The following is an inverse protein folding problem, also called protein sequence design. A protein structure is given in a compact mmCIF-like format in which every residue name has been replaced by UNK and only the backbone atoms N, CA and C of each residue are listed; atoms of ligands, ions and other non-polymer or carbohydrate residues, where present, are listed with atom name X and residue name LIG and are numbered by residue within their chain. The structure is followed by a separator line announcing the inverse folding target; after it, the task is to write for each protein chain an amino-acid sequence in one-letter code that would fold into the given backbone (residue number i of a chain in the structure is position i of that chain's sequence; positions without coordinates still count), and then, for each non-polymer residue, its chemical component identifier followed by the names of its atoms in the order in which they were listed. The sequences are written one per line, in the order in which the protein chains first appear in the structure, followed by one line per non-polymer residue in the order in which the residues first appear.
data_IF_485485416603
#
_entry.id   IF_485485416603
#
_cell.length_a   1.000
_cell.length_b   1.000
_cell.length_c   1.000
_cell.angle_alpha   90.00
_cell.angle_beta   90.00
_cell.angle_gamma   90.00
#
_symmetry.space_group_name_H-M   'P 1'
#
loop_
_entity.id
_entity.type
_entity.pdbx_description
1 polymer ?
#
# COMPACT_ATOMS: atom_id res chain seq x y z
N UNK A 1 5.82 -28.18 11.06
CA UNK A 1 6.51 -26.55 11.00
C UNK A 1 5.08 -25.66 10.84
N UNK A 2 4.48 -25.18 11.63
CA UNK A 2 3.35 -23.90 11.19
C UNK A 2 3.88 -22.93 10.86
N UNK A 3 4.63 -22.33 9.60
CA UNK A 3 4.88 -20.92 9.47
C UNK A 3 3.55 -19.79 9.08
N UNK A 4 2.92 -19.78 10.18
CA UNK A 4 1.91 -18.20 9.73
C UNK A 4 3.07 -17.63 9.28
N UNK A 5 2.21 -17.66 8.12
CA UNK A 5 3.16 -16.59 6.94
C UNK A 5 2.37 -15.50 6.72
N UNK A 6 2.68 -14.28 7.61
CA UNK A 6 2.19 -13.18 7.32
C UNK A 6 1.34 -13.19 6.19
N UNK A 7 0.03 -12.52 6.14
CA UNK A 7 -0.38 -12.02 4.55
C UNK A 7 0.15 -11.02 3.87
N UNK A 8 0.53 -11.85 3.05
CA UNK A 8 0.67 -10.18 1.65
C UNK A 8 -0.53 -9.35 1.54
N UNK A 9 -0.34 -8.11 1.40
CA UNK A 9 -1.62 -7.07 0.65
C UNK A 9 -0.47 -6.00 0.05
N UNK A 10 -1.48 -5.75 -0.42
CA UNK A 10 -1.55 -4.25 -1.16
C UNK A 10 -2.93 -3.33 -0.28
N UNK A 11 -2.21 -2.45 -0.24
CA UNK A 11 -2.96 -1.10 0.40
C UNK A 11 -3.18 0.23 -0.53
N UNK A 12 -4.17 0.49 -0.61
CA UNK A 12 -4.32 1.73 -1.19
C UNK A 12 -4.75 2.76 0.02
N UNK A 13 -4.08 3.82 -0.38
CA UNK A 13 -4.31 5.10 0.57
C UNK A 13 -4.09 6.39 0.44
N UNK A 14 -4.75 7.11 1.54
CA UNK A 14 -4.07 8.89 0.96
C UNK A 14 -2.88 9.10 2.24
N UNK A 15 -1.95 9.13 1.53
CA UNK A 15 -0.76 9.85 2.61
C UNK A 15 -0.63 11.33 2.41
N UNK A 16 -1.90 11.92 3.65
CA UNK A 16 -1.73 13.18 4.11
C UNK A 16 -0.90 13.97 5.04
N UNK A 17 -0.08 12.59 5.30
CA UNK A 17 1.46 13.19 6.41
C UNK A 17 2.98 13.16 5.40
N UNK A 18 3.15 13.07 4.61
CA UNK A 18 4.27 13.35 3.64
C UNK A 18 3.88 14.80 3.23
N UNK A 19 3.05 15.46 3.30
CA UNK A 19 2.50 17.08 3.18
C UNK A 19 2.46 17.71 4.44
N UNK A 20 1.81 17.00 5.38
CA UNK A 20 1.77 17.61 6.38
C UNK A 20 3.08 18.77 6.99
N UNK A 21 4.52 17.55 6.31
CA UNK A 21 5.79 18.67 7.05
C UNK A 21 6.22 19.13 6.36
N UNK A 22 5.79 20.07 5.21
CA UNK A 22 6.44 20.67 4.13
C UNK A 22 5.22 21.67 3.65
N UNK A 23 5.54 22.47 2.86
CA UNK A 23 4.48 23.56 2.00
C UNK A 23 4.23 22.66 0.63
N UNK A 24 2.78 22.09 0.69
CA UNK A 24 2.37 21.95 -0.70
C UNK A 24 2.86 22.70 -1.93
N UNK A 25 3.66 22.18 -2.88
CA UNK A 25 3.98 23.19 -3.89
C UNK A 25 2.63 23.75 -4.87
N UNK A 26 2.64 24.73 -5.66
CA UNK A 26 1.63 25.31 -6.51
C UNK A 26 0.95 24.35 -7.28
N UNK A 27 1.82 23.73 -7.97
CA UNK A 27 1.88 22.36 -8.84
C UNK A 27 1.17 21.24 -8.45
N UNK A 28 0.84 21.15 -6.73
CA UNK A 28 0.78 19.75 -6.06
C UNK A 28 -0.76 19.64 -6.84
N UNK A 29 -0.49 18.44 -7.80
CA UNK A 29 -1.73 17.41 -8.37
C UNK A 29 -2.30 16.73 -6.93
N UNK A 30 -3.78 16.30 -6.78
CA UNK A 30 -4.34 15.85 -5.90
C UNK A 30 -3.90 14.34 -5.50
N UNK A 31 -3.69 13.63 -6.69
CA UNK A 31 -3.47 12.62 -7.43
C UNK A 31 -1.98 11.55 -6.88
N UNK A 32 -1.39 12.91 -6.08
CA UNK A 32 0.36 12.59 -6.03
C UNK A 32 0.17 12.25 -4.04
N UNK A 33 -0.97 12.09 -3.05
CA UNK A 33 -1.62 11.62 -2.13
C UNK A 33 -1.51 10.58 -2.42
N UNK A 34 -2.18 9.49 -3.51
CA UNK A 34 -2.75 8.51 -3.59
C UNK A 34 -1.36 7.52 -3.97
N UNK A 35 -1.35 6.24 -2.98
CA UNK A 35 -0.11 5.49 -2.62
C UNK A 35 -0.86 4.05 -2.91
N UNK A 36 0.30 3.64 -3.17
CA UNK A 36 -0.33 2.11 -3.00
C UNK A 36 1.24 1.19 -2.37
N UNK A 37 0.95 0.89 -1.19
CA UNK A 37 2.16 0.08 -0.40
C UNK A 37 1.39 -1.26 -0.43
N UNK A 38 2.61 -2.44 -0.85
CA UNK A 38 2.46 -3.65 -0.84
C UNK A 38 3.58 -4.29 0.20
N UNK A 39 3.15 -5.05 1.11
CA UNK A 39 4.04 -6.21 2.13
C UNK A 39 3.29 -7.09 2.64
N UNK A 40 3.86 -7.45 3.78
CA UNK A 40 3.69 -8.24 5.03
C UNK A 40 2.89 -7.54 5.84
N UNK A 41 1.14 -7.90 5.93
CA UNK A 41 0.41 -7.28 7.07
C UNK A 41 0.96 -8.08 8.43
N UNK A 42 1.71 -7.05 8.95
CA UNK A 42 1.98 -7.31 10.67
C UNK A 42 1.04 -7.35 11.38
N UNK A 43 0.63 -6.18 11.02
CA UNK A 43 -0.38 -5.73 12.53
C UNK A 43 -1.84 -4.86 11.60
N UNK A 44 -3.26 -5.56 12.28
CA UNK A 44 -4.56 -5.23 12.02
C UNK A 44 -5.39 -4.65 12.88
N UNK A 45 -5.40 -3.66 13.30
CA UNK A 45 -6.21 -3.16 14.25
C UNK A 45 -7.54 -1.94 13.58
N UNK A 46 -8.57 -1.68 14.35
CA UNK A 46 -9.86 -1.11 14.65
C UNK A 46 -9.24 0.64 14.07
N UNK A 47 -7.89 0.85 14.33
CA UNK A 47 -6.97 2.15 14.27
C UNK A 47 -6.25 2.66 13.21
N UNK A 48 -5.27 1.49 12.64
CA UNK A 48 -4.62 1.45 11.99
C UNK A 48 -4.15 -0.43 11.29
N UNK A 49 -3.40 -0.08 10.29
CA UNK A 49 -2.54 -1.32 9.57
C UNK A 49 -1.04 -0.77 9.74
N UNK A 50 -0.25 -1.97 9.75
CA UNK A 50 1.11 -1.94 9.76
C UNK A 50 1.26 -2.90 8.88
N UNK A 51 2.25 -2.61 7.60
CA UNK A 51 2.49 -3.27 6.38
C UNK A 51 3.71 -3.58 6.81
N UNK A 52 4.92 -4.43 6.80
CA UNK A 52 6.34 -4.49 6.89
C UNK A 52 6.87 -4.75 5.35
N UNK A 53 8.20 -4.49 4.90
CA UNK A 53 8.71 -4.89 3.74
C UNK A 53 8.41 -4.43 2.72
N UNK A 54 8.12 -2.97 2.89
CA UNK A 54 6.91 -1.98 1.96
C UNK A 54 7.27 -1.39 1.21
N UNK A 55 6.83 -1.53 -0.55
CA UNK A 55 7.34 -1.64 -1.07
C UNK A 55 6.14 -0.47 -1.58
N UNK A 56 6.32 0.99 -1.95
CA UNK A 56 5.42 2.27 -2.45
C UNK A 56 5.32 2.00 -4.31
N UNK A 57 4.57 1.05 -4.32
CA UNK A 57 4.72 0.76 -5.99
C UNK A 57 4.45 2.29 -6.80
N UNK A 58 4.04 3.45 -6.06
CA UNK A 58 3.48 4.92 -6.96
C UNK A 58 5.07 5.38 -7.49
N UNK A 59 5.79 5.25 -6.77
CA UNK A 59 7.11 5.61 -7.30
C UNK A 59 7.81 5.23 -8.10
N UNK A 60 7.89 4.29 -8.90
CA UNK A 60 8.24 3.78 -10.24
C UNK A 60 9.46 4.93 -10.96
N UNK A 61 10.92 4.37 -11.12
CA UNK A 61 12.10 5.11 -11.64
C UNK A 61 12.20 6.76 -10.95
N UNK A 62 12.17 6.60 -9.43
CA UNK A 62 12.85 7.76 -8.77
C UNK A 62 12.84 7.24 -7.36
N UNK A 63 14.09 7.16 -7.19
CA UNK A 63 15.29 7.19 -6.04
C UNK A 63 13.91 5.94 -5.05
N UNK A 64 13.88 4.47 -5.13
CA UNK A 64 13.45 3.63 -4.22
C UNK A 64 13.49 3.90 -2.79
N UNK A 65 13.31 4.10 -2.01
CA UNK A 65 13.84 3.91 -0.63
C UNK A 65 12.38 3.24 0.08
N UNK A 66 13.05 1.91 0.15
CA UNK A 66 11.96 0.93 1.25
C UNK A 66 11.85 1.42 2.21
N UNK A 67 11.07 1.41 2.46
CA UNK A 67 10.53 1.81 3.83
C UNK A 67 10.65 0.50 5.05
N UNK A 68 11.09 0.21 6.27
CA UNK A 68 10.87 -0.59 6.83
C UNK A 68 9.65 -1.35 7.20
N UNK A 69 9.11 -0.31 7.52
CA UNK A 69 7.26 -0.44 7.33
C UNK A 69 7.12 0.70 7.22
N UNK A 70 5.47 0.81 7.25
CA UNK A 70 4.41 1.86 7.49
C UNK A 70 3.28 1.56 8.27
N UNK A 71 2.80 2.69 8.61
CA UNK A 71 1.92 2.39 10.05
C UNK A 71 0.99 3.09 8.85
N UNK A 72 -0.60 2.89 9.16
CA UNK A 72 -1.41 3.47 7.70
C UNK A 72 -2.84 3.64 8.53
N UNK A 73 -3.06 4.96 9.26
CA UNK A 73 -4.18 5.01 9.98
C UNK A 73 -5.44 4.44 9.00
N UNK A 74 -6.19 4.03 9.64
CA UNK A 74 -7.63 3.03 8.67
C UNK A 74 -8.38 4.53 8.02
N UNK A 75 -8.61 5.19 8.87
CA UNK A 75 -9.25 6.69 8.53
C UNK A 75 -8.31 7.01 6.61
N UNK A 76 -7.39 6.72 6.73
CA UNK A 76 -7.14 7.27 4.94
C UNK A 76 -6.71 5.82 4.02
N UNK A 77 -7.04 4.65 4.79
CA UNK A 77 -6.94 3.99 3.43
C UNK A 77 -8.42 3.78 2.83
N UNK A 78 -8.18 3.71 1.53
CA UNK A 78 -9.52 3.09 0.50
C UNK A 78 -9.77 1.68 0.58
N UNK A 79 -8.01 1.42 0.57
CA UNK A 79 -8.77 -0.58 -0.26
C UNK A 79 -7.58 -1.36 0.85
N UNK A 80 -7.86 -2.14 0.92
CA UNK A 80 -7.02 -3.21 1.79
C UNK A 80 -7.04 -4.75 0.73
N UNK A 81 -6.41 -5.12 -0.40
CA UNK A 81 -6.12 -6.00 -0.87
C UNK A 81 -5.14 -6.95 -0.11
N UNK A 82 -5.36 -8.53 0.06
CA UNK A 82 -5.55 -9.86 0.12
C UNK A 82 -4.46 -10.44 -0.89
N UNK A 83 -3.24 -10.75 -1.19
CA UNK A 83 -2.51 -10.87 -2.58
C UNK A 83 -2.42 -12.35 -2.61
N UNK A 84 -2.20 -13.28 -1.36
CA UNK A 84 -2.27 -14.82 -1.50
C UNK A 84 -3.60 -15.62 -0.55
N UNK A 85 -4.06 -15.80 -0.95
CA UNK A 85 -5.04 -17.18 -0.22
C UNK A 85 -3.76 -18.46 -0.68
N UNK A 86 -3.91 -19.25 0.06
CA UNK A 86 -3.08 -20.42 0.14
C UNK A 86 -3.88 -21.53 -0.88
N UNK A 87 -4.82 -20.66 -1.77
CA UNK A 87 -5.81 -21.90 -2.62
C UNK A 87 -6.72 -21.27 -3.53
N UNK A 88 -5.59 -20.50 -4.45
CA UNK A 88 -6.28 -19.49 -5.52
C UNK A 88 -7.58 -20.53 -6.57
N UNK A 89 -8.47 -20.04 -7.55
CA UNK A 89 -7.27 -19.68 -8.82
C UNK A 89 -7.35 -18.15 -9.37
N UNK A 90 -5.98 -18.16 -10.19
CA UNK A 90 -5.70 -17.31 -11.26
C UNK A 90 -7.24 -16.28 -11.44
N UNK A 91 -6.75 -14.71 -11.14
CA UNK A 91 -7.32 -14.12 -11.34
C UNK A 91 -7.10 -13.30 -13.03
N UNK A 92 -7.60 -13.81 -14.16
CA UNK A 92 -7.45 -13.40 -15.46
C UNK A 92 -8.16 -11.91 -15.61
N UNK A 93 -6.92 -11.28 -15.76
CA UNK A 93 -7.85 -9.55 -15.86
C UNK A 93 -7.42 -10.28 -17.62
N UNK A 94 -8.56 -9.98 -18.14
CA UNK A 94 -9.25 -9.70 -19.58
C UNK A 94 -9.30 -7.81 -20.01
N UNK A 95 -7.80 -8.03 -20.61
CA UNK A 95 -8.02 -6.51 -21.07
C UNK A 95 -9.00 -6.41 -22.35
N UNK A 96 -9.73 -6.02 -21.99
CA UNK A 96 -10.44 -5.76 -23.09
C UNK A 96 -9.37 -4.88 -24.42
N UNK A 97 -9.07 -5.22 -25.24
CA UNK A 97 -9.04 -4.20 -26.54
C UNK A 97 -9.61 -3.80 -27.28
N UNK A 98 -9.49 -2.27 -27.41
CA UNK A 98 -10.04 -1.67 -28.60
C UNK A 98 -9.47 -1.04 -29.59
#
# INVERSE_FOLDING_TARGET
MNQVAAPLVAVEWEDITAYSRTALPEDFEPYRLRKLTCGLLWKDTPEYVVVVGDYDITNEGRDYRHNDFHIIPRGVIRQVTYLRETSSPLVSLQGEAS
#
